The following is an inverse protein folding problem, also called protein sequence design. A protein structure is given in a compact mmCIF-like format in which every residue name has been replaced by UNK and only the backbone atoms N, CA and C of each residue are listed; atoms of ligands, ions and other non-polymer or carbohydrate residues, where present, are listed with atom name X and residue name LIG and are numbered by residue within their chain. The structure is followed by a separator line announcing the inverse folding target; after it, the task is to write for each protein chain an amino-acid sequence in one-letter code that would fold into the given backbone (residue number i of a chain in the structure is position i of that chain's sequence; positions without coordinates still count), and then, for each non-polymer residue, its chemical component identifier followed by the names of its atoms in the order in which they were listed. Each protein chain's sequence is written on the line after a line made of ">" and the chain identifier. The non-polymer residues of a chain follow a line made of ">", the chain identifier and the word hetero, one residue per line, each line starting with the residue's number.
data_IF_691010811199
#
_entry.id   IF_691010811199
#
_cell.length_a   1.000
_cell.length_b   1.000
_cell.length_c   1.000
_cell.angle_alpha   90.00
_cell.angle_beta   90.00
_cell.angle_gamma   90.00
#
_symmetry.space_group_name_H-M   'P 1'
#
loop_
_entity.id
_entity.type
_entity.pdbx_description
1 polymer ?
#
# COMPACT_ATOMS: atom_id res chain seq x y z
N UNK A 1 22.95 -5.06 21.56
CA UNK A 1 23.76 -4.87 20.95
C UNK A 1 22.84 -6.39 19.27
N UNK A 2 22.56 -6.14 18.67
CA UNK A 2 21.36 -6.46 17.68
C UNK A 2 21.97 -7.73 16.81
N UNK A 3 21.74 -8.55 16.34
CA UNK A 3 22.21 -9.79 15.51
C UNK A 3 22.98 -9.13 14.00
N UNK A 4 21.99 -8.10 13.38
CA UNK A 4 22.19 -7.18 12.48
C UNK A 4 23.44 -6.60 12.32
N UNK A 5 23.68 -5.77 13.83
CA UNK A 5 25.16 -5.36 13.81
C UNK A 5 26.04 -6.41 13.35
N UNK A 6 26.22 -7.36 14.35
CA UNK A 6 26.69 -8.36 14.56
C UNK A 6 27.77 -8.76 13.14
N UNK A 7 26.24 -9.02 12.06
CA UNK A 7 26.07 -9.57 10.79
C UNK A 7 26.99 -8.66 10.01
N UNK A 8 26.50 -7.03 10.14
CA UNK A 8 26.87 -6.20 9.48
C UNK A 8 28.97 -5.95 9.70
N UNK A 9 28.92 -6.15 11.26
CA UNK A 9 30.46 -5.84 11.29
C UNK A 9 31.41 -7.20 10.77
N UNK A 10 30.63 -8.51 10.94
CA UNK A 10 31.43 -9.61 10.55
C UNK A 10 31.56 -9.49 8.82
N UNK A 11 30.41 -8.58 8.50
CA UNK A 11 30.69 -8.92 6.71
C UNK A 11 31.73 -8.07 6.40
N UNK A 12 31.87 -6.65 7.15
CA UNK A 12 32.89 -5.44 7.33
C UNK A 12 34.32 -6.11 7.40
N UNK A 13 34.30 -6.72 8.18
CA UNK A 13 35.40 -7.81 8.12
C UNK A 13 35.87 -8.91 7.68
N UNK A 14 34.74 -9.29 7.04
CA UNK A 14 34.85 -10.29 5.99
C UNK A 14 35.62 -9.55 4.60
N UNK A 15 35.08 -8.83 4.35
CA UNK A 15 35.52 -7.91 3.49
C UNK A 15 37.38 -6.92 3.63
N UNK A 16 37.80 -6.69 4.75
CA UNK A 16 38.31 -6.15 5.38
C UNK A 16 39.79 -7.40 5.36
N UNK A 17 39.31 -8.48 5.71
CA UNK A 17 40.15 -9.55 6.06
C UNK A 17 40.11 -10.66 4.42
N UNK A 18 40.36 -10.38 3.55
CA UNK A 18 39.96 -10.40 2.31
C UNK A 18 41.41 -10.49 2.13
N UNK A 19 41.97 -11.80 1.68
CA UNK A 19 43.74 -11.90 1.30
C UNK A 19 44.01 -11.01 0.08
N UNK A 20 45.16 -10.09 0.72
CA UNK A 20 45.77 -9.02 -0.62
C UNK A 20 46.37 -10.34 -1.90
N UNK A 21 45.21 -10.08 -2.95
CA UNK A 21 45.42 -10.75 -4.14
C UNK A 21 46.15 -10.39 -5.29
N UNK A 22 47.73 -10.74 -5.02
CA UNK A 22 48.87 -10.58 -5.30
C UNK A 22 48.51 -9.77 -6.71
N UNK A 23 48.48 -8.39 -6.89
CA UNK A 23 48.38 -7.23 -7.98
C UNK A 23 49.60 -7.89 -8.81
N UNK A 24 49.33 -7.84 -10.09
CA UNK A 24 49.93 -8.18 -11.15
C UNK A 24 51.06 -6.69 -11.43
N UNK A 25 52.14 -7.03 -11.48
CA UNK A 25 53.54 -5.67 -11.40
C UNK A 25 52.80 -4.99 -12.58
N UNK A 26 52.35 -3.52 -11.34
CA UNK A 26 51.81 -2.51 -12.06
C UNK A 26 53.16 -2.34 -13.55
N UNK A 27 52.97 -1.96 -14.59
CA UNK A 27 53.77 -1.41 -15.71
C UNK A 27 54.29 0.03 -14.83
N UNK A 28 55.42 -0.01 -14.63
CA UNK A 28 56.03 1.41 -14.03
C UNK A 28 55.21 2.39 -14.82
N UNK A 29 54.32 3.19 -13.69
CA UNK A 29 53.36 4.33 -13.98
C UNK A 29 54.46 5.84 -13.78
N UNK A 30 55.17 6.11 -14.72
CA UNK A 30 56.04 7.39 -14.72
C UNK A 30 54.91 8.26 -14.47
N UNK A 31 55.26 8.69 -13.26
CA UNK A 31 54.70 9.92 -12.55
C UNK A 31 54.85 11.16 -12.97
N UNK A 32 53.98 11.37 -13.91
CA UNK A 32 53.19 12.68 -14.53
C UNK A 32 52.08 12.83 -14.91
N UNK A 33 51.33 13.69 -13.76
CA UNK A 33 50.32 14.82 -14.31
C UNK A 33 49.86 14.96 -12.55
N UNK A 34 50.65 15.69 -12.17
CA UNK A 34 50.34 17.07 -11.02
C UNK A 34 49.09 18.30 -11.37
N UNK A 35 49.16 18.28 -12.82
CA UNK A 35 48.10 19.25 -13.64
C UNK A 35 47.12 18.45 -12.99
N UNK A 36 46.46 17.07 -13.33
CA UNK A 36 45.25 16.85 -13.17
C UNK A 36 44.09 17.33 -12.02
N UNK A 37 45.20 16.87 -10.86
CA UNK A 37 44.77 17.36 -9.66
C UNK A 37 44.27 19.11 -9.54
N UNK A 38 44.76 20.00 -10.24
CA UNK A 38 44.46 21.24 -9.95
C UNK A 38 43.49 21.15 -10.61
N UNK A 39 42.92 21.12 -11.53
CA UNK A 39 41.62 21.26 -12.30
C UNK A 39 40.36 20.43 -11.82
N UNK A 40 40.99 19.07 -11.34
CA UNK A 40 39.80 18.58 -10.55
C UNK A 40 39.15 18.69 -9.52
N UNK A 41 39.73 19.42 -8.14
CA UNK A 41 39.15 20.05 -7.24
C UNK A 41 37.97 21.29 -8.01
N UNK A 42 38.41 22.43 -8.71
CA UNK A 42 37.70 23.22 -8.95
C UNK A 42 36.67 23.14 -10.13
N UNK A 43 36.83 21.95 -10.71
CA UNK A 43 35.56 21.47 -11.63
C UNK A 43 34.62 20.58 -11.05
N UNK A 44 34.84 19.84 -9.92
CA UNK A 44 33.83 19.26 -9.00
C UNK A 44 33.28 20.49 -7.80
N UNK A 45 33.60 21.54 -7.62
CA UNK A 45 33.16 22.39 -6.98
C UNK A 45 32.21 22.95 -8.02
N UNK A 46 32.69 23.51 -9.30
CA UNK A 46 31.85 23.54 -10.28
C UNK A 46 30.82 23.02 -10.59
N UNK A 47 30.66 21.34 -10.52
CA UNK A 47 29.82 20.53 -10.80
C UNK A 47 28.88 20.40 -9.53
N UNK A 48 29.08 20.53 -8.40
CA UNK A 48 28.45 20.60 -6.92
C UNK A 48 27.78 22.04 -7.23
N UNK A 49 27.96 23.02 -7.65
CA UNK A 49 27.34 24.28 -7.67
C UNK A 49 26.15 24.26 -8.95
N UNK A 50 26.85 23.34 -9.84
CA UNK A 50 25.65 23.29 -10.97
C UNK A 50 24.69 22.61 -10.93
N UNK A 51 25.19 21.32 -10.39
CA UNK A 51 23.89 20.59 -9.41
C UNK A 51 23.00 21.62 -8.84
N UNK A 52 23.39 21.92 -7.45
CA UNK A 52 22.24 22.67 -6.91
C UNK A 52 21.54 23.54 -7.12
N UNK A 53 22.57 24.71 -8.24
CA UNK A 53 21.33 25.30 -9.19
C UNK A 53 20.47 24.78 -9.96
N UNK A 54 20.80 23.61 -10.54
CA UNK A 54 19.33 22.79 -10.99
C UNK A 54 18.19 22.32 -9.99
N UNK A 55 18.73 21.72 -9.32
CA UNK A 55 17.99 21.58 -8.19
C UNK A 55 17.25 22.36 -7.63
N UNK A 56 17.82 23.75 -7.69
CA UNK A 56 17.00 25.04 -7.03
C UNK A 56 16.23 25.74 -8.41
N UNK A 57 16.89 25.69 -9.06
CA UNK A 57 16.06 26.77 -10.27
C UNK A 57 15.43 25.99 -11.04
N UNK A 58 14.57 25.10 -10.99
CA UNK A 58 13.62 24.28 -11.44
C UNK A 58 12.14 24.89 -11.05
N UNK A 59 11.75 25.87 -11.82
CA UNK A 59 10.16 26.77 -11.14
C UNK A 59 9.51 25.08 -10.64
N UNK A 60 8.79 25.84 -9.67
CA UNK A 60 7.76 24.83 -9.06
C UNK A 60 6.82 24.61 -10.02
N UNK A 61 6.89 23.18 -10.82
CA UNK A 61 5.82 23.30 -11.87
C UNK A 61 4.35 23.38 -11.05
N UNK A 62 3.96 24.90 -11.45
CA UNK A 62 2.24 24.83 -11.14
C UNK A 62 1.57 23.81 -10.81
N UNK A 63 1.29 22.95 -9.97
CA UNK A 63 0.52 21.99 -9.59
C UNK A 63 -0.97 22.51 -10.00
N UNK A 64 -1.73 22.90 -10.67
CA UNK A 64 -3.00 23.21 -11.23
C UNK A 64 -3.68 22.25 -10.42
N UNK A 65 -4.32 22.66 -9.08
CA UNK A 65 -5.32 21.54 -8.47
C UNK A 65 -5.86 20.96 -9.62
N UNK A 66 -6.13 19.25 -9.57
CA UNK A 66 -7.37 19.32 -10.89
C UNK A 66 -8.71 19.59 -10.09
N UNK A 67 -9.06 20.54 -11.61
CA UNK A 67 -10.60 20.55 -10.91
C UNK A 67 -11.06 19.70 -10.57
N UNK A 68 -11.74 20.26 -9.65
CA UNK A 68 -12.73 19.10 -8.75
C UNK A 68 -13.56 18.33 -9.46
N UNK A 69 -13.11 16.93 -9.44
CA UNK A 69 -13.68 16.44 -10.71
C UNK A 69 -14.95 15.83 -10.13
N UNK A 70 -16.32 15.95 -10.53
CA UNK A 70 -17.16 15.18 -10.09
C UNK A 70 -17.24 14.18 -9.92
N UNK A 71 -16.82 13.51 -11.32
CA UNK A 71 -16.86 12.26 -11.49
C UNK A 71 -15.27 11.49 -11.10
N UNK A 72 -15.65 10.46 -10.58
CA UNK A 72 -14.28 9.35 -10.19
C UNK A 72 -14.23 8.27 -11.13
N UNK A 73 -13.13 8.42 -11.48
CA UNK A 73 -12.55 7.04 -12.60
C UNK A 73 -11.47 5.77 -12.18
N UNK A 74 -11.33 4.98 -11.80
CA UNK A 74 -10.38 3.66 -11.69
C UNK A 74 -9.93 3.71 -13.34
N UNK A 75 -8.32 3.76 -13.19
CA UNK A 75 -7.51 3.58 -14.14
C UNK A 75 -7.48 1.82 -14.88
N UNK A 76 -7.78 1.72 -16.26
CA UNK A 76 -7.83 0.78 -16.58
C UNK A 76 -6.46 -0.37 -16.83
N UNK A 77 -5.78 0.14 -16.23
CA UNK A 77 -4.61 -0.62 -15.95
C UNK A 77 -4.05 -0.16 -14.25
N UNK A 78 -3.51 -0.38 -13.70
CA UNK A 78 -2.95 0.14 -12.24
C UNK A 78 -1.58 0.00 -12.90
N UNK A 79 -1.06 1.29 -12.61
CA UNK A 79 0.30 1.30 -12.65
C UNK A 79 1.23 0.22 -11.55
N UNK A 80 2.40 0.00 -12.29
CA UNK A 80 2.84 -0.78 -11.52
C UNK A 80 4.15 -0.06 -10.48
N UNK A 81 4.91 -0.90 -9.33
CA UNK A 81 6.40 0.30 -8.80
C UNK A 81 6.93 0.58 -9.76
N UNK A 82 6.99 2.14 -8.86
CA UNK A 82 7.47 3.12 -8.77
C UNK A 82 8.46 3.48 -7.97
N UNK A 83 9.79 3.84 -7.97
CA UNK A 83 10.54 4.75 -6.74
C UNK A 83 10.68 6.23 -7.14
N UNK A 84 10.40 6.58 -8.64
CA UNK A 84 10.22 7.48 -8.64
C UNK A 84 8.60 8.48 -8.65
N UNK A 85 7.86 8.44 -7.88
CA UNK A 85 6.76 8.88 -7.06
C UNK A 85 6.94 9.59 -6.58
N UNK A 86 6.29 10.81 -6.69
CA UNK A 86 6.40 11.71 -5.89
C UNK A 86 5.28 11.09 -4.05
N UNK A 87 5.81 12.04 -3.15
CA UNK A 87 4.78 11.39 -1.68
C UNK A 87 3.91 11.68 -1.82
N UNK A 88 2.67 11.58 -0.94
CA UNK A 88 1.74 12.92 -0.35
C UNK A 88 2.23 13.54 0.34
N UNK A 89 3.01 13.89 1.60
CA UNK A 89 3.93 14.63 1.79
C UNK A 89 4.47 15.55 1.52
N UNK A 90 4.95 15.21 0.18
CA UNK A 90 5.66 16.46 -1.25
C UNK A 90 4.65 16.68 -1.77
N UNK A 91 3.80 16.25 -1.96
CA UNK A 91 2.65 16.71 -3.20
C UNK A 91 1.33 16.04 -2.80
N UNK A 92 0.46 16.70 -1.55
CA UNK A 92 -0.81 16.11 -1.78
C UNK A 92 -1.74 15.98 -2.66
N UNK A 93 -2.49 14.78 -2.81
CA UNK A 93 -3.60 14.54 -3.95
C UNK A 93 -4.35 15.89 -4.23
N UNK A 94 -4.85 16.58 -3.51
CA UNK A 94 -5.46 17.98 -3.91
C UNK A 94 -7.18 17.49 -4.38
N UNK A 95 -7.32 16.14 -4.02
CA UNK A 95 -8.73 15.95 -4.29
C UNK A 95 -8.75 14.27 -3.60
N UNK A 96 -9.72 13.71 -3.35
CA UNK A 96 -10.20 12.68 -2.71
C UNK A 96 -9.13 11.10 -3.27
N UNK A 97 -8.74 10.24 -2.70
CA UNK A 97 -8.19 9.46 -3.46
C UNK A 97 -9.28 8.07 -3.79
N UNK A 98 -9.26 7.68 -5.16
CA UNK A 98 -9.91 6.49 -5.41
C UNK A 98 -9.37 5.18 -4.88
N UNK A 99 -8.31 5.01 -4.42
CA UNK A 99 -7.28 3.74 -4.05
C UNK A 99 -6.24 3.72 -3.22
N UNK A 100 -6.54 2.86 -2.33
CA UNK A 100 -5.19 2.34 -2.03
C UNK A 100 -4.63 1.06 -2.26
N UNK A 101 -2.95 0.69 -2.09
CA UNK A 101 -2.82 -0.02 -3.01
C UNK A 101 -1.12 -0.63 -2.22
N UNK A 102 -1.14 -1.90 -1.53
CA UNK A 102 0.44 -2.16 -1.34
C UNK A 102 0.92 -2.92 -2.19
N UNK A 103 1.97 -2.01 -3.13
CA UNK A 103 2.98 -2.89 -3.67
C UNK A 103 4.23 -3.05 -3.35
N UNK A 104 4.34 -4.74 -3.81
CA UNK A 104 5.57 -5.38 -3.36
C UNK A 104 5.93 -6.30 -3.98
N UNK A 105 7.39 -6.59 -3.92
CA UNK A 105 8.37 -7.99 -4.62
C UNK A 105 8.28 -9.03 -3.49
N UNK A 106 7.42 -10.18 -3.75
CA UNK A 106 7.48 -10.93 -2.78
C UNK A 106 9.15 -11.84 -3.15
N UNK A 107 9.92 -12.21 -1.83
CA UNK A 107 11.23 -12.88 -2.07
C UNK A 107 11.91 -12.64 -2.49
N UNK A 108 12.31 -11.14 -2.37
CA UNK A 108 13.82 -10.17 -2.50
C UNK A 108 14.68 -9.97 -1.50
N UNK A 109 15.99 -10.40 -1.73
CA UNK A 109 17.39 -9.24 -1.02
C UNK A 109 17.07 -8.15 -0.84
N UNK A 110 16.16 -7.52 -1.68
CA UNK A 110 15.77 -6.15 -2.20
C UNK A 110 14.95 -5.10 -1.15
N UNK A 111 14.08 -6.17 -0.68
CA UNK A 111 12.92 -5.59 -0.03
C UNK A 111 12.16 -4.23 -0.30
N UNK A 112 11.82 -4.16 -1.35
CA UNK A 112 10.96 -2.96 -2.45
C UNK A 112 9.72 -2.90 -1.94
N UNK A 113 8.67 -2.85 -0.95
CA UNK A 113 7.09 -2.45 -0.93
C UNK A 113 7.24 -0.98 -0.67
N UNK A 114 5.99 -0.62 -1.26
CA UNK A 114 5.70 0.68 -1.42
C UNK A 114 4.22 0.77 -0.94
N UNK A 115 3.50 1.78 -0.17
CA UNK A 115 2.35 2.13 -0.27
C UNK A 115 1.70 2.86 -1.33
N UNK A 116 0.61 3.04 -2.53
CA UNK A 116 -0.08 4.03 -3.16
C UNK A 116 -0.90 4.68 -3.07
N UNK A 117 -1.45 5.46 -3.28
CA UNK A 117 -2.57 6.33 -3.42
C UNK A 117 -3.02 6.45 -4.97
N UNK A 118 -4.29 6.51 -5.08
CA UNK A 118 -4.36 6.88 -6.25
C UNK A 118 -5.98 7.94 -6.10
N UNK A 119 -5.48 9.19 -7.33
CA UNK A 119 -6.41 10.09 -6.63
C UNK A 119 -7.96 9.35 -7.54
N UNK A 120 -9.04 9.92 -7.40
CA UNK A 120 -10.46 10.43 -7.76
C UNK A 120 -10.44 10.26 -9.06
N UNK A 121 -9.43 11.06 -9.99
CA UNK A 121 -8.96 11.44 -11.43
C UNK A 121 -8.46 10.06 -11.74
N UNK A 122 -8.47 9.22 -11.45
CA UNK A 122 -7.92 7.50 -11.62
C UNK A 122 -6.47 8.15 -12.38
N UNK A 123 -5.74 8.88 -12.35
CA UNK A 123 -4.34 9.38 -12.87
C UNK A 123 -3.15 9.33 -11.67
N UNK A 124 -3.91 10.58 -10.77
CA UNK A 124 -2.62 10.93 -9.92
C UNK A 124 -2.20 9.68 -8.87
N UNK A 125 -1.00 10.08 -8.65
CA UNK A 125 -0.44 8.44 -8.33
C UNK A 125 0.69 9.04 -7.03
N UNK A 126 0.36 8.88 -5.99
CA UNK A 126 1.66 9.42 -4.17
C UNK A 126 1.94 8.14 -4.17
N UNK A 127 3.03 7.98 -3.24
CA UNK A 127 3.88 7.23 -2.10
C UNK A 127 3.16 7.47 -0.75
N UNK A 128 2.30 6.53 -0.30
CA UNK A 128 2.32 7.42 1.08
C UNK A 128 3.55 6.87 2.23
N UNK A 129 4.33 7.87 1.94
CA UNK A 129 5.87 7.77 2.35
C UNK A 129 5.65 7.33 3.86
N UNK A 130 4.44 8.08 5.17
CA UNK A 130 4.29 7.42 6.02
C UNK A 130 4.01 5.77 6.72
N UNK A 131 3.32 5.07 5.57
CA UNK A 131 2.84 3.96 5.74
C UNK A 131 4.09 3.36 5.37
N UNK A 132 5.23 3.66 4.65
CA UNK A 132 6.85 2.91 4.83
C UNK A 132 7.19 3.62 5.75
N UNK A 133 7.66 4.68 6.41
CA UNK A 133 7.82 5.17 7.12
C UNK A 133 7.55 4.49 8.75
N UNK A 134 6.74 4.37 8.96
CA UNK A 134 6.11 3.30 10.03
C UNK A 134 5.77 1.98 9.73
N UNK A 135 6.69 1.24 8.81
CA UNK A 135 6.94 0.05 8.56
C UNK A 135 7.98 -0.94 9.31
N UNK A 136 8.24 -1.97 9.67
CA UNK A 136 9.04 -2.64 9.93
C UNK A 136 9.58 -3.73 9.16
N UNK A 137 10.86 -4.32 9.81
CA UNK A 137 11.51 -5.85 8.89
C UNK A 137 10.59 -6.83 9.82
N UNK A 138 9.88 -7.79 8.88
CA UNK A 138 9.19 -8.90 9.70
C UNK A 138 10.63 -10.23 9.57
N UNK A 139 9.94 -10.89 10.12
CA UNK A 139 10.44 -12.35 10.96
C UNK A 139 11.59 -13.17 9.30
N UNK A 140 10.61 -13.24 7.99
CA UNK A 140 11.75 -13.54 6.96
C UNK A 140 12.55 -12.06 6.58
N UNK A 141 12.49 -11.26 7.74
CA UNK A 141 13.92 -10.32 7.18
C UNK A 141 12.86 -9.19 5.26
N UNK A 142 11.85 -9.46 5.65
CA UNK A 142 11.29 -8.52 4.51
C UNK A 142 10.83 -7.03 5.14
N UNK A 143 10.78 -6.04 4.30
CA UNK A 143 10.23 -4.85 4.45
C UNK A 143 8.63 -4.99 4.55
N UNK A 144 7.86 -4.94 5.61
CA UNK A 144 6.83 -4.64 6.14
C UNK A 144 5.98 -2.99 6.04
N UNK A 145 5.46 -1.97 5.19
CA UNK A 145 4.52 -1.24 5.71
C UNK A 145 3.53 -1.13 6.66
N UNK A 146 3.64 -0.22 7.06
CA UNK A 146 2.54 -0.04 8.06
C UNK A 146 0.98 -0.33 7.60
N UNK A 147 -0.28 -1.37 8.02
CA UNK A 147 -1.39 -1.36 7.75
C UNK A 147 -1.68 -0.34 7.50
N UNK A 148 -3.05 -0.08 6.52
CA UNK A 148 -3.38 1.03 5.91
C UNK A 148 -4.93 0.85 5.87
N UNK A 149 -5.94 1.59 5.90
CA UNK A 149 -7.36 1.29 5.74
C UNK A 149 -7.66 3.18 5.23
N UNK A 150 -8.44 2.92 3.80
CA UNK A 150 -9.04 4.15 3.13
C UNK A 150 -10.41 4.54 3.67
N UNK A 151 -10.75 5.63 3.81
CA UNK A 151 -12.03 6.34 4.28
C UNK A 151 -13.01 5.98 3.36
N UNK A 152 -14.24 5.99 3.32
CA UNK A 152 -15.15 5.59 2.22
C UNK A 152 -15.08 6.63 1.39
N UNK A 153 -15.24 7.90 1.90
CA UNK A 153 -15.11 9.31 0.89
C UNK A 153 -13.68 9.31 0.03
N UNK A 154 -12.93 8.44 0.60
CA UNK A 154 -11.85 8.71 -0.07
C UNK A 154 -10.44 10.07 0.85
N UNK A 155 -10.88 10.30 1.52
CA UNK A 155 -10.27 11.71 1.72
C UNK A 155 -9.63 11.26 2.87
N UNK A 156 -9.61 10.34 4.03
CA UNK A 156 -9.02 9.85 4.78
C UNK A 156 -8.03 8.93 4.54
N UNK A 157 -7.10 8.81 5.17
CA UNK A 157 -6.40 7.07 5.45
C UNK A 157 -6.15 6.80 6.84
N UNK A 158 -6.61 5.94 7.58
CA UNK A 158 -5.79 5.55 8.49
C UNK A 158 -4.45 4.75 8.58
N UNK A 159 -3.16 4.84 9.25
CA UNK A 159 -2.04 4.42 9.35
C UNK A 159 -1.35 3.37 10.36
N UNK A 160 -1.85 2.53 10.62
CA UNK A 160 -1.14 2.05 11.74
C UNK A 160 0.39 2.35 12.25
N UNK A 161 0.82 1.28 13.15
CA UNK A 161 2.02 1.30 13.67
C UNK A 161 2.66 0.06 13.64
N UNK A 162 3.72 -0.45 12.68
CA UNK A 162 4.58 -1.58 12.62
C UNK A 162 6.11 -1.85 13.60
N UNK A 163 6.32 -0.44 13.66
CA UNK A 163 8.24 -0.27 15.01
C UNK A 163 7.18 -0.87 16.31
N UNK A 164 8.04 -1.17 16.90
CA UNK A 164 7.76 -1.74 17.46
C UNK A 164 7.76 -0.66 19.41
N UNK A 165 7.04 0.40 19.09
CA UNK A 165 6.62 1.54 19.86
C UNK A 165 6.24 1.09 21.19
N UNK A 166 6.58 1.74 22.21
CA UNK A 166 6.04 1.90 23.47
C UNK A 166 5.00 2.84 23.60
N UNK A 167 5.06 3.68 22.65
CA UNK A 167 3.76 4.62 22.53
C UNK A 167 3.16 4.28 21.18
N UNK A 168 2.01 3.35 21.11
CA UNK A 168 1.58 2.65 19.38
C UNK A 168 0.35 3.77 19.42
N UNK A 169 0.66 4.21 18.37
CA UNK A 169 -0.72 5.10 17.89
C UNK A 169 -1.24 5.23 16.55
N UNK A 170 -2.50 5.28 16.18
CA UNK A 170 -3.09 5.12 14.73
C UNK A 170 -2.89 7.12 14.12
N UNK A 171 -2.30 6.94 13.13
CA UNK A 171 -2.34 8.09 12.34
C UNK A 171 -3.08 8.67 11.54
N UNK A 172 -4.12 9.06 11.29
CA UNK A 172 -5.10 9.71 10.30
C UNK A 172 -4.57 10.70 9.28
N UNK A 173 -4.42 10.34 8.02
CA UNK A 173 -3.85 11.32 7.09
C UNK A 173 -4.78 11.64 6.28
N UNK A 174 -5.08 13.09 6.07
CA UNK A 174 -5.90 13.74 5.04
C UNK A 174 -4.82 13.89 3.72
N UNK A 175 -5.66 13.02 2.42
CA UNK A 175 -5.16 13.03 1.64
C UNK A 175 -5.14 14.01 0.22
N UNK A 176 -5.85 14.92 0.56
CA UNK A 176 -5.82 15.92 0.03
C UNK A 176 -5.35 17.09 0.17
N UNK A 177 -4.95 17.40 1.65
CA UNK A 177 -4.25 18.50 2.16
C UNK A 177 -2.52 18.33 3.05
N UNK A 178 -2.76 16.71 2.99
CA UNK A 178 -1.37 16.16 3.90
C UNK A 178 -1.29 16.59 5.00
N UNK A 179 -2.48 17.16 5.66
CA UNK A 179 -2.47 17.59 7.30
C UNK A 179 -2.74 15.44 7.91
N UNK A 180 -1.96 15.48 8.81
CA UNK A 180 -1.63 14.15 9.88
C UNK A 180 -1.95 14.65 11.22
N UNK A 181 -2.91 13.50 11.98
CA UNK A 181 -3.72 13.91 13.39
C UNK A 181 -3.45 12.52 14.28
N UNK A 182 -2.64 12.35 15.04
CA UNK A 182 -2.02 11.03 15.73
C UNK A 182 -3.26 10.51 16.86
N UNK A 183 -3.45 9.33 16.95
CA UNK A 183 -4.40 9.16 18.25
C UNK A 183 -3.43 7.92 18.94
N UNK A 184 -3.63 8.54 20.13
CA UNK A 184 -2.46 7.37 20.76
C UNK A 184 -3.04 6.44 21.66
N UNK A 185 -3.29 4.99 21.81
CA UNK A 185 -3.67 4.59 22.35
C UNK A 185 -3.13 4.50 23.65
N UNK A 186 -4.19 4.10 24.69
CA UNK A 186 -3.97 4.34 25.92
C UNK A 186 -2.80 3.36 26.86
N UNK A 187 -2.57 2.27 25.95
CA UNK A 187 -1.32 1.12 26.91
C UNK A 187 -0.73 0.42 25.78
N UNK A 188 0.32 0.13 25.43
CA UNK A 188 1.25 -0.58 24.81
C UNK A 188 -0.01 -1.67 24.66
N UNK A 189 -0.27 -1.62 23.23
CA UNK A 189 -1.03 -2.73 22.58
C UNK A 189 -1.02 -2.93 21.18
N UNK A 190 -0.84 -3.86 20.91
CA UNK A 190 -0.70 -4.82 19.55
C UNK A 190 -2.07 -4.20 18.92
N UNK A 191 -2.20 -3.89 17.82
CA UNK A 191 -3.62 -3.52 16.83
C UNK A 191 -3.67 -3.83 15.46
N UNK A 192 -5.16 -4.45 15.06
CA UNK A 192 -5.45 -4.57 13.72
C UNK A 192 -6.28 -3.62 13.37
N UNK A 193 -6.32 -2.71 12.46
CA UNK A 193 -7.38 -1.82 11.68
C UNK A 193 -8.05 -3.16 10.90
N UNK A 194 -9.49 -2.86 11.00
CA UNK A 194 -10.49 -3.78 10.53
C UNK A 194 -11.14 -2.65 9.78
N UNK A 195 -11.59 -1.42 9.32
CA UNK A 195 -11.88 -0.56 8.89
C UNK A 195 -12.98 0.52 9.32
N UNK A 196 -13.15 1.12 8.32
CA UNK A 196 -14.12 2.89 8.37
C UNK A 196 -15.34 2.12 8.51
N UNK A 197 -15.93 3.16 9.50
CA UNK A 197 -17.65 3.25 9.82
C UNK A 197 -17.99 4.04 7.96
N UNK A 198 -19.27 3.33 7.52
CA UNK A 198 -19.79 4.14 6.62
C UNK A 198 -19.70 5.23 6.31
N UNK A 199 -19.98 6.33 7.30
CA UNK A 199 -20.36 7.65 7.47
C UNK A 199 -18.79 8.18 7.33
N UNK A 200 -17.66 7.76 7.72
CA UNK A 200 -16.26 7.95 7.85
C UNK A 200 -15.69 8.61 9.04
N UNK A 201 -16.83 8.69 10.54
CA UNK A 201 -16.58 9.24 11.79
C UNK A 201 -15.72 8.17 12.59
N UNK A 202 -15.92 6.82 12.38
CA UNK A 202 -15.40 5.94 13.02
C UNK A 202 -14.54 4.83 12.80
N UNK A 203 -13.53 4.67 13.24
CA UNK A 203 -12.44 3.33 12.89
C UNK A 203 -12.82 1.94 13.72
N UNK A 204 -12.84 1.12 13.23
CA UNK A 204 -13.28 -0.33 13.80
C UNK A 204 -11.55 -1.13 14.18
N UNK A 205 -11.29 -1.22 15.04
CA UNK A 205 -9.90 -1.93 15.69
C UNK A 205 -9.81 -2.98 16.28
N UNK A 206 -9.16 -3.96 16.18
CA UNK A 206 -9.20 -4.90 17.19
C UNK A 206 -7.52 -4.91 17.95
N UNK A 207 -7.70 -4.71 18.95
CA UNK A 207 -6.59 -4.85 19.75
C UNK A 207 -6.41 -5.84 20.82
N UNK A 208 -4.88 -6.06 21.64
CA UNK A 208 -4.82 -7.44 22.69
C UNK A 208 -3.53 -6.34 23.39
N UNK A 209 -3.60 -6.82 24.43
CA UNK A 209 -2.72 -6.46 25.57
C UNK A 209 -0.99 -7.06 24.95
N UNK A 210 -0.09 -6.48 25.31
CA UNK A 210 1.21 -6.62 24.41
C UNK A 210 1.86 -6.16 23.51
N UNK A 211 3.06 -6.36 23.39
CA UNK A 211 3.69 -4.96 21.75
C UNK A 211 4.21 -6.23 20.65
N UNK A 212 3.52 -7.37 20.86
CA UNK A 212 4.56 -8.21 20.03
C UNK A 212 3.12 -8.03 18.53
N UNK A 213 3.73 -7.12 17.58
CA UNK A 213 3.13 -6.81 16.03
C UNK A 213 2.67 -8.13 15.56
N UNK A 214 2.98 -9.15 15.48
CA UNK A 214 2.66 -10.43 14.89
C UNK A 214 1.59 -11.67 15.92
N UNK A 215 1.62 -10.87 17.35
CA UNK A 215 0.28 -11.75 18.07
C UNK A 215 -0.74 -11.96 17.27
N UNK A 216 -1.18 -10.98 16.35
CA UNK A 216 -2.47 -11.54 15.64
C UNK A 216 -2.38 -12.50 14.49
N UNK A 217 -1.07 -13.18 14.09
CA UNK A 217 -1.09 -13.67 13.71
C UNK A 217 -0.51 -15.66 13.60
N UNK A 218 -0.83 -16.43 15.59
CA UNK A 218 -0.19 -17.02 15.51
C UNK A 218 -1.30 -17.98 16.80
N UNK A 219 -2.33 -17.65 17.07
CA UNK A 219 -3.28 -18.62 18.00
C UNK A 219 -4.83 -18.19 17.72
N UNK A 220 -5.46 -19.00 16.57
CA UNK A 220 -6.76 -19.27 16.75
C UNK A 220 -7.38 -19.25 17.56
N UNK A 221 -8.49 -18.15 17.73
CA UNK A 221 -9.16 -18.34 18.87
C UNK A 221 -8.68 -17.36 20.06
N UNK A 222 -7.31 -16.82 20.18
CA UNK A 222 -7.68 -15.42 20.85
C UNK A 222 -8.47 -14.81 21.02
N UNK A 223 -8.53 -13.94 21.89
CA UNK A 223 -9.65 -13.02 22.11
C UNK A 223 -9.12 -11.60 22.14
N UNK A 224 -9.14 -10.41 21.41
CA UNK A 224 -9.11 -8.98 21.42
C UNK A 224 -10.31 -8.14 21.87
N UNK A 225 -9.89 -7.51 22.03
CA UNK A 225 -10.82 -5.99 22.37
C UNK A 225 -11.19 -5.23 20.81
N UNK A 226 -12.58 -5.29 20.40
CA UNK A 226 -12.82 -5.03 19.44
C UNK A 226 -13.62 -3.42 19.73
N UNK A 227 -12.56 -2.39 19.00
CA UNK A 227 -12.48 -0.98 20.20
C UNK A 227 -12.82 -0.07 18.73
N UNK A 228 -13.77 0.92 19.02
CA UNK A 228 -14.47 1.74 18.00
C UNK A 228 -13.44 2.94 18.20
N UNK A 229 -12.64 3.66 17.38
CA UNK A 229 -12.00 4.98 17.38
C UNK A 229 -12.99 6.25 17.30
N UNK A 230 -13.64 7.47 17.54
CA UNK A 230 -14.34 8.28 17.09
C UNK A 230 -13.07 9.31 16.73
N UNK A 231 -13.23 10.05 15.55
CA UNK A 231 -12.25 10.56 15.11
C UNK A 231 -12.43 11.97 15.39
N UNK A 232 -13.52 12.78 15.65
CA UNK A 232 -14.27 13.38 16.24
C UNK A 232 -13.30 14.04 17.54
N UNK A 233 -13.98 12.66 18.62
CA UNK A 233 -13.10 13.51 19.72
C UNK A 233 -11.94 12.94 19.90
N UNK A 234 -11.48 11.61 19.18
CA UNK A 234 -10.37 11.16 19.77
C UNK A 234 -10.21 9.82 20.56
N UNK A 235 -11.82 9.83 20.84
CA UNK A 235 -11.78 8.54 22.01
C UNK A 235 -12.03 7.05 21.45
N UNK A 236 -11.29 6.53 22.44
CA UNK A 236 -11.26 4.68 22.10
C UNK A 236 -12.52 4.18 22.76
N UNK A 237 -13.67 3.47 22.43
CA UNK A 237 -14.76 2.92 23.14
C UNK A 237 -14.62 1.08 22.87
N UNK A 238 -14.63 0.40 23.73
CA UNK A 238 -14.37 -1.33 23.72
C UNK A 238 -15.79 -1.60 23.80
N UNK A 239 -16.30 -1.67 22.66
CA UNK A 239 -17.22 -2.11 22.45
C UNK A 239 -17.46 -3.68 22.88
N UNK A 240 -16.39 -4.91 22.61
CA UNK A 240 -16.95 -6.09 23.29
C UNK A 240 -15.00 -7.09 23.16
N UNK A 241 -15.15 -8.41 23.44
CA UNK A 241 -14.54 -9.43 22.92
C UNK A 241 -15.12 -9.32 21.96
N UNK A 242 -13.37 -10.04 20.96
CA UNK A 242 -13.69 -10.78 19.76
C UNK A 242 -13.04 -11.70 19.54
N UNK A 243 -13.40 -12.75 18.78
CA UNK A 243 -12.03 -13.96 18.44
C UNK A 243 -11.35 -13.17 17.21
N UNK A 244 -10.01 -13.59 17.35
CA UNK A 244 -8.97 -13.23 16.54
C UNK A 244 -8.64 -14.26 15.67
N UNK A 245 -8.84 -14.08 14.27
CA UNK A 245 -8.52 -15.30 13.19
C UNK A 245 -7.81 -14.38 12.61
N UNK A 246 -6.87 -15.39 11.58
CA UNK A 246 -5.39 -15.20 11.16
C UNK A 246 -6.07 -14.16 9.84
N UNK A 247 -7.34 -14.58 9.05
CA UNK A 247 -7.72 -14.31 8.24
C UNK A 247 -8.65 -13.96 7.54
N UNK A 248 -9.62 -13.52 8.75
CA UNK A 248 -11.05 -13.07 8.80
C UNK A 248 -10.99 -11.61 8.06
N UNK A 249 -12.00 -12.10 7.01
CA UNK A 249 -12.33 -10.51 6.40
C UNK A 249 -13.27 -10.00 7.41
N UNK A 250 -13.32 -8.62 8.08
CA UNK A 250 -14.08 -7.74 8.85
C UNK A 250 -14.56 -6.67 7.62
N UNK A 251 -15.68 -6.13 7.89
CA UNK A 251 -16.63 -5.13 7.58
C UNK A 251 -17.90 -4.65 8.25
N UNK A 252 -17.96 -3.59 8.18
CA UNK A 252 -18.93 -2.85 8.82
C UNK A 252 -20.30 -2.77 7.98
N UNK A 253 -21.55 -2.93 8.72
CA UNK A 253 -22.59 -3.49 7.78
C UNK A 253 -22.92 -1.92 7.14
N UNK A 254 -23.72 -1.79 6.32
CA UNK A 254 -23.90 -0.33 5.78
C UNK A 254 -24.49 0.68 6.53
N UNK A 255 -25.17 0.53 7.76
CA UNK A 255 -26.25 0.98 8.40
C UNK A 255 -24.82 1.53 9.47
N UNK A 256 -23.48 0.94 9.40
CA UNK A 256 -22.46 0.99 10.55
C UNK A 256 -22.78 0.67 11.82
N UNK A 257 -23.82 0.09 12.24
CA UNK A 257 -24.24 -0.32 13.93
C UNK A 257 -24.06 -1.69 13.82
N UNK A 258 -23.61 -2.90 13.01
CA UNK A 258 -22.59 -4.08 13.30
C UNK A 258 -21.38 -4.14 12.27
N UNK A 259 -20.24 -5.06 13.06
CA UNK A 259 -19.27 -5.34 11.99
C UNK A 259 -19.62 -6.43 11.94
N UNK A 260 -19.40 -7.33 10.76
CA UNK A 260 -19.28 -8.57 10.31
C UNK A 260 -18.35 -9.21 10.19
N UNK A 261 -17.52 -10.26 10.64
CA UNK A 261 -15.92 -10.77 10.91
C UNK A 261 -16.43 -12.48 10.50
N UNK A 262 -15.67 -12.61 9.12
CA UNK A 262 -15.42 -14.13 9.00
C UNK A 262 -15.07 -15.13 10.12
N UNK A 263 -15.30 -16.33 10.66
CA UNK A 263 -14.54 -16.72 11.71
C UNK A 263 -15.38 -18.31 11.79
N UNK A 264 -14.33 -19.17 11.77
CA UNK A 264 -14.51 -20.51 12.18
C UNK A 264 -15.16 -21.04 13.35
N UNK A 265 -16.34 -22.11 13.46
CA UNK A 265 -17.01 -22.82 14.48
C UNK A 265 -16.72 -24.12 14.44
N UNK A 266 -17.16 -24.90 15.69
CA UNK A 266 -17.02 -26.23 15.30
C UNK A 266 -18.07 -26.89 14.06
N UNK A 267 -18.63 -26.34 13.71
CA UNK A 267 -20.03 -26.59 12.43
C UNK A 267 -19.32 -26.55 11.35
N UNK A 268 -18.27 -25.52 11.50
CA UNK A 268 -17.25 -25.15 9.94
C UNK A 268 -17.48 -23.59 9.65
N UNK A 269 -17.43 -23.52 8.35
CA UNK A 269 -17.22 -21.62 8.75
C UNK A 269 -18.62 -20.64 8.81
N UNK A 270 -18.31 -19.68 9.18
CA UNK A 270 -19.07 -18.92 9.97
C UNK A 270 -18.98 -17.11 9.93
N UNK A 271 -20.17 -16.13 9.86
CA UNK A 271 -19.58 -14.76 9.72
C UNK A 271 -20.51 -14.09 11.50
N UNK A 272 -19.43 -14.19 12.37
CA UNK A 272 -20.04 -13.33 13.31
C UNK A 272 -20.42 -12.32 12.93
N UNK A 273 -21.44 -11.74 14.09
CA UNK A 273 -21.99 -10.33 13.61
C UNK A 273 -21.98 -9.63 15.47
N UNK A 274 -21.26 -8.91 15.07
CA UNK A 274 -20.72 -7.68 16.19
C UNK A 274 -21.53 -6.06 16.29
N UNK A 275 -22.70 -6.33 17.20
CA UNK A 275 -23.31 -5.03 17.30
C UNK A 275 -22.28 -3.76 18.22
N UNK A 276 -22.08 -2.74 17.63
CA UNK A 276 -21.50 -1.89 18.24
C UNK A 276 -21.90 -1.12 19.28
N UNK A 277 -23.66 -1.20 19.30
CA UNK A 277 -23.94 -0.60 20.65
C UNK A 277 -23.73 -2.03 21.65
N UNK A 278 -22.41 -2.68 21.36
CA UNK A 278 -21.91 -3.84 22.61
C UNK A 278 -23.44 -4.61 22.97
N UNK A 279 -24.62 -5.01 22.38
CA UNK A 279 -25.47 -5.88 22.34
C UNK A 279 -24.33 -7.18 21.74
N UNK A 280 -25.07 -8.66 22.86
CA UNK A 280 -24.49 -10.50 22.42
C UNK A 280 -24.44 -10.34 20.80
N UNK A 281 -22.94 -10.70 20.57
CA UNK A 281 -22.96 -11.11 18.90
C UNK A 281 -23.71 -11.95 18.70
N UNK A 282 -24.07 -12.27 17.56
CA UNK A 282 -25.13 -13.45 16.63
C UNK A 282 -24.06 -13.92 15.54
N UNK A 283 -24.17 -15.59 15.87
CA UNK A 283 -22.73 -16.03 14.59
C UNK A 283 -24.27 -16.47 13.45
N UNK A 284 -23.92 -16.56 12.46
CA UNK A 284 -24.18 -16.63 10.80
C UNK A 284 -23.54 -18.27 10.44
N UNK A 285 -23.98 -19.09 10.69
CA UNK A 285 -23.07 -20.59 10.04
C UNK A 285 -23.21 -20.29 8.06
N UNK A 286 -22.07 -20.67 7.50
CA UNK A 286 -22.39 -20.37 6.23
C UNK A 286 -21.96 -22.00 5.72
N UNK A 287 -22.62 -22.46 4.72
CA UNK A 287 -22.62 -23.80 4.54
C UNK A 287 -21.53 -24.11 3.53
N UNK A 288 -20.57 -24.88 3.61
CA UNK A 288 -19.79 -25.64 3.32
C UNK A 288 -18.13 -24.53 3.41
N UNK A 289 -17.09 -25.05 2.46
CA UNK A 289 -16.13 -23.79 2.89
C UNK A 289 -16.11 -22.36 2.19
N UNK A 290 -17.01 -21.80 3.12
CA UNK A 290 -17.52 -20.49 2.57
C UNK A 290 -16.87 -19.34 3.37
N UNK A 291 -15.94 -18.25 2.78
CA UNK A 291 -15.48 -17.22 3.26
C UNK A 291 -16.37 -16.19 3.33
N UNK A 292 -16.65 -14.68 4.01
CA UNK A 292 -16.82 -13.76 3.65
C UNK A 292 -15.88 -12.58 3.33
N UNK A 293 -16.36 -11.98 2.11
CA UNK A 293 -15.66 -11.26 1.56
C UNK A 293 -15.67 -9.76 1.30
N UNK A 294 -16.87 -9.34 1.73
CA UNK A 294 -17.16 -8.24 2.07
C UNK A 294 -18.84 -7.80 2.48
N UNK A 295 -19.51 -6.34 2.88
CA UNK A 295 -20.63 -6.57 3.64
C UNK A 295 -21.49 -5.69 2.33
N UNK A 296 -22.34 -5.79 2.17
CA UNK A 296 -23.29 -4.48 1.14
C UNK A 296 -23.27 -3.47 2.06
N UNK A 297 -23.48 -1.90 1.58
CA UNK A 297 -23.59 -0.97 1.66
C UNK A 297 -25.13 -0.68 2.34
N UNK A 298 -25.95 -1.24 1.99
CA UNK A 298 -27.09 -1.13 2.25
C UNK A 298 -27.52 -2.61 4.39
N UNK A 299 -26.25 -2.39 4.37
CA UNK A 299 -25.68 -3.21 5.72
C UNK A 299 -27.03 -4.83 5.48
N UNK A 300 -27.72 -5.15 4.35
CA UNK A 300 -28.79 -6.25 4.25
C UNK A 300 -28.36 -7.76 3.84
N UNK A 301 -26.40 -7.49 3.25
CA UNK A 301 -26.32 -8.56 2.85
C UNK A 301 -24.60 -8.64 2.94
N UNK A 302 -24.32 -9.84 2.74
CA UNK A 302 -23.00 -10.24 2.78
C UNK A 302 -22.79 -11.18 1.97
N UNK A 303 -21.76 -10.67 0.68
CA UNK A 303 -20.64 -11.72 0.24
C UNK A 303 -19.57 -12.38 0.57
N UNK A 304 -19.70 -13.65 0.25
CA UNK A 304 -18.63 -14.64 0.61
C UNK A 304 -18.36 -15.68 -0.88
N UNK A 305 -16.78 -16.02 -0.74
CA UNK A 305 -16.68 -16.63 -1.62
C UNK A 305 -16.18 -18.14 -1.24
N UNK A 306 -16.21 -19.52 -2.28
CA UNK A 306 -16.04 -20.48 -2.07
C UNK A 306 -14.48 -20.75 -2.36
N UNK A 307 -13.83 -22.41 -1.77
CA UNK A 307 -12.29 -21.98 -2.16
C UNK A 307 -11.69 -22.07 -3.82
N UNK A 308 -10.58 -21.74 -3.97
CA UNK A 308 -10.08 -21.88 -5.22
C UNK A 308 -10.50 -22.43 -7.25
N UNK A 309 -10.58 -23.74 -7.13
CA UNK A 309 -10.76 -24.61 -7.53
C UNK A 309 -12.20 -24.80 -8.17
N UNK A 310 -13.12 -23.99 -8.04
CA UNK A 310 -14.32 -23.79 -9.07
C UNK A 310 -14.28 -22.28 -8.28
N UNK A 311 -13.78 -21.23 -8.44
CA UNK A 311 -14.46 -19.85 -7.71
C UNK A 311 -15.79 -19.12 -7.91
N UNK A 312 -16.54 -19.19 -7.06
CA UNK A 312 -17.98 -19.01 -6.58
C UNK A 312 -18.07 -17.88 -6.09
N UNK A 313 -19.24 -17.25 -6.14
CA UNK A 313 -19.28 -15.96 -5.47
C UNK A 313 -20.98 -15.94 -4.99
N UNK A 314 -21.30 -15.93 -3.44
CA UNK A 314 -22.54 -16.25 -2.77
C UNK A 314 -23.18 -15.00 -2.58
N UNK A 315 -24.06 -14.63 -2.33
CA UNK A 315 -24.90 -13.43 -1.78
C UNK A 315 -25.77 -14.24 -0.42
N UNK A 316 -25.67 -13.61 0.91
CA UNK A 316 -26.29 -14.14 1.70
C UNK A 316 -27.22 -13.07 2.69
N UNK A 317 -28.24 -13.09 2.60
CA UNK A 317 -28.79 -12.34 3.78
C UNK A 317 -28.11 -12.33 5.17
N UNK A 318 -27.55 -10.62 5.53
CA UNK A 318 -26.98 -10.61 6.84
C UNK A 318 -28.21 -10.74 7.82
N UNK A 319 -29.07 -11.19 7.95
CA UNK A 319 -30.38 -11.02 8.97
C UNK A 319 -30.47 -12.88 8.77
N UNK A 320 -30.17 -13.61 8.76
CA UNK A 320 -30.39 -15.17 8.60
C UNK A 320 -29.61 -16.02 7.98
N UNK A 321 -28.40 -15.16 7.23
CA UNK A 321 -27.90 -16.63 6.59
C UNK A 321 -28.31 -17.23 5.34
N UNK A 322 -29.68 -16.21 4.69
CA UNK A 322 -29.93 -17.24 3.74
C UNK A 322 -29.06 -16.90 2.54
N UNK A 323 -29.09 -17.87 1.70
CA UNK A 323 -28.28 -18.14 0.34
C UNK A 323 -29.04 -17.78 -0.71
N UNK A 324 -29.25 -16.22 -0.96
CA UNK A 324 -29.98 -15.78 -2.07
C UNK A 324 -29.83 -15.92 -3.51
N UNK A 325 -28.53 -15.60 -3.71
CA UNK A 325 -28.36 -15.79 -5.22
C UNK A 325 -26.67 -16.39 -5.17
N UNK A 326 -26.48 -17.16 -6.18
CA UNK A 326 -24.65 -17.65 -6.57
C UNK A 326 -24.40 -17.12 -7.94
N UNK A 327 -23.06 -16.72 -8.10
CA UNK A 327 -22.66 -16.37 -9.38
C UNK A 327 -21.66 -16.81 -9.93
N UNK A 328 -20.69 -17.57 -11.00
CA UNK A 328 -19.19 -17.86 -11.19
C UNK A 328 -18.32 -17.00 -11.29
N UNK A 329 -17.45 -16.87 -10.76
CA UNK A 329 -16.08 -15.91 -10.93
C UNK A 329 -15.01 -16.76 -12.51
N UNK A 330 -15.21 -15.85 -12.86
CA UNK A 330 -13.69 -16.03 -14.04
C UNK A 330 -12.43 -16.35 -13.51
N UNK A 331 -11.85 -16.50 -12.08
CA UNK A 331 -10.69 -16.22 -11.28
C UNK A 331 -11.12 -16.39 -10.28
N UNK A 332 -10.34 -16.94 -9.56
CA UNK A 332 -10.40 -16.66 -7.47
C UNK A 332 -10.53 -15.14 -7.26
N UNK A 333 -11.11 -14.94 -5.98
CA UNK A 333 -10.72 -13.61 -4.93
C UNK A 333 -10.29 -13.65 -4.27
N UNK A 334 -9.76 -11.98 -4.13
CA UNK A 334 -9.68 -12.51 -2.42
C UNK A 334 -10.56 -11.60 -1.73
N UNK A 335 -10.84 -10.38 -1.95
CA UNK A 335 -11.66 -9.36 -1.16
C UNK A 335 -12.74 -8.29 -2.21
N UNK A 336 -14.09 -8.58 -1.62
CA UNK A 336 -14.85 -7.42 -2.10
C UNK A 336 -14.65 -6.25 -2.14
N UNK A 337 -14.13 -4.71 -2.61
CA UNK A 337 -13.36 -3.90 -2.61
C UNK A 337 -14.30 -2.81 -2.34
N UNK A 338 -15.54 -3.14 -3.00
CA UNK A 338 -17.04 -1.79 -3.15
C UNK A 338 -17.81 -2.33 -3.25
N UNK A 339 -18.78 -1.46 -3.78
CA UNK A 339 -19.81 -1.69 -4.52
C UNK A 339 -20.56 -0.69 -5.78
N UNK A 340 -21.14 -1.41 -7.26
CA UNK A 340 -22.17 -0.16 -7.91
C UNK A 340 -23.26 -0.08 -7.65
N UNK A 341 -23.58 -1.24 -6.60
CA UNK A 341 -25.00 -1.55 -6.27
C UNK A 341 -24.85 -2.77 -5.27
N UNK A 342 -26.61 -2.33 -4.45
CA UNK A 342 -26.42 -3.61 -3.48
C UNK A 342 -26.57 -4.64 -3.94
N UNK A 343 -26.55 -5.42 -5.35
CA UNK A 343 -26.51 -6.68 -6.11
C UNK A 343 -25.00 -6.64 -6.74
N UNK A 344 -24.07 -5.59 -7.13
CA UNK A 344 -22.87 -5.50 -7.71
C UNK A 344 -21.50 -4.96 -7.18
N UNK A 345 -20.85 -6.29 -6.22
CA UNK A 345 -19.91 -5.80 -5.66
C UNK A 345 -18.78 -5.74 -7.18
N UNK A 346 -17.81 -5.06 -6.46
CA UNK A 346 -16.80 -4.78 -7.03
C UNK A 346 -15.43 -5.17 -5.89
N UNK A 347 -15.05 -6.27 -7.22
CA UNK A 347 -14.04 -7.52 -6.61
C UNK A 347 -12.70 -7.52 -6.86
N UNK A 348 -11.84 -7.83 -5.73
CA UNK A 348 -10.41 -8.04 -6.09
C UNK A 348 -9.81 -9.74 -6.69
N UNK A 349 -9.37 -9.80 -7.88
CA UNK A 349 -9.04 -11.06 -8.13
C UNK A 349 -7.17 -10.97 -8.17
N UNK A 350 -6.67 -11.63 -7.23
CA UNK A 350 -5.14 -10.62 -7.30
C UNK A 350 -4.53 -11.98 -8.16
N UNK A 351 -3.07 -11.62 -9.06
CA UNK A 351 -3.05 -12.89 -10.18
C UNK A 351 -2.72 -14.11 -9.28
N UNK A 352 -1.82 -13.88 -8.36
CA UNK A 352 -1.09 -14.92 -7.58
C UNK A 352 -1.58 -16.14 -7.07
N UNK A 353 -3.10 -16.06 -7.13
CA UNK A 353 -3.86 -17.41 -6.62
C UNK A 353 -3.97 -17.89 -8.26
N UNK A 354 -3.48 -17.68 -9.11
CA UNK A 354 -3.80 -17.97 -10.35
C UNK A 354 -1.62 -18.37 -11.14
N UNK A 355 -2.00 -19.47 -11.43
CA UNK A 355 -0.22 -19.35 -12.05
C UNK A 355 -0.03 -18.48 -13.47
N UNK A 356 0.61 -17.17 -13.17
CA UNK A 356 0.88 -16.43 -14.24
C UNK A 356 -0.11 -15.36 -14.83
N UNK A 357 -1.10 -15.31 -14.20
CA UNK A 357 -2.23 -14.34 -13.90
C UNK A 357 -1.79 -12.77 -13.96
N UNK A 358 -2.88 -12.07 -14.61
CA UNK A 358 -2.95 -10.26 -14.02
C UNK A 358 -3.94 -10.41 -13.66
N UNK A 359 -3.18 -9.44 -12.29
CA UNK A 359 -4.45 -8.97 -11.14
C UNK A 359 -5.79 -8.41 -11.67
N UNK A 360 -6.97 -8.27 -11.03
CA UNK A 360 -8.09 -7.88 -12.01
C UNK A 360 -8.80 -7.12 -10.77
N UNK A 361 -9.54 -5.85 -11.09
CA UNK A 361 -10.98 -5.67 -10.47
C UNK A 361 -12.02 -5.58 -11.36
N UNK A 362 -12.82 -6.28 -10.47
CA UNK A 362 -14.12 -7.43 -11.60
C UNK A 362 -15.32 -6.57 -11.00
N UNK A 363 -16.09 -6.26 -11.87
CA UNK A 363 -17.05 -5.49 -11.20
C UNK A 363 -18.00 -6.74 -11.17
N UNK A 364 -18.76 -7.47 -10.96
CA UNK A 364 -19.50 -8.95 -10.41
C UNK A 364 -21.35 -8.67 -10.32
N UNK A 365 -21.97 -8.18 -11.14
CA UNK A 365 -23.22 -8.26 -10.46
C UNK A 365 -23.63 -9.83 -10.60
N UNK A 366 -24.47 -9.77 -9.35
CA UNK A 366 -25.25 -11.36 -9.33
C UNK A 366 -26.44 -11.50 -10.25
N UNK A 367 -26.91 -10.85 -11.07
CA UNK A 367 -27.87 -10.77 -12.48
C UNK A 367 -27.30 -10.22 -13.56
N UNK A 368 -25.98 -10.15 -13.77
CA UNK A 368 -25.37 -9.86 -14.78
C UNK A 368 -24.04 -10.53 -15.29
N UNK A 369 -23.43 -10.13 -16.55
CA UNK A 369 -22.40 -10.52 -16.94
C UNK A 369 -21.08 -9.60 -16.19
N UNK A 370 -20.34 -10.51 -15.30
CA UNK A 370 -19.03 -10.27 -14.59
C UNK A 370 -17.92 -9.59 -15.93
N UNK A 371 -17.68 -8.32 -15.29
CA UNK A 371 -16.66 -7.43 -16.19
C UNK A 371 -15.71 -6.83 -15.21
N UNK A 372 -14.14 -6.71 -16.27
CA UNK A 372 -12.90 -6.37 -16.18
C UNK A 372 -13.18 -4.79 -16.09
N UNK A 373 -12.92 -4.06 -14.46
CA UNK A 373 -12.76 -2.58 -14.88
C UNK A 373 -11.47 -2.16 -14.91
N UNK A 374 -10.39 -2.77 -14.11
CA UNK A 374 -9.06 -2.43 -14.21
C UNK A 374 -8.08 -4.01 -14.23
N UNK A 375 -6.85 -3.94 -14.74
CA UNK A 375 -6.10 -4.79 -14.72
C UNK A 375 -4.81 -4.50 -13.34
N UNK A 376 -4.15 -5.19 -13.40
CA UNK A 376 -2.82 -5.38 -12.55
C UNK A 376 -1.66 -5.54 -13.25
N UNK A 377 -0.58 -4.78 -13.67
CA UNK A 377 0.93 -5.80 -14.03
C UNK A 377 1.45 -6.40 -12.43
N UNK A 378 1.00 -7.44 -11.97
CA UNK A 378 1.77 -8.18 -11.23
C UNK A 378 2.61 -9.42 -11.14
N UNK A 379 3.56 -8.63 -12.28
CA UNK A 379 4.98 -9.63 -12.52
C UNK A 379 5.77 -9.66 -11.44
N UNK A 380 6.85 -10.24 -11.76
CA UNK A 380 7.89 -10.21 -10.21
C UNK A 380 8.39 -9.35 -9.52
N UNK A 381 8.03 -8.15 -10.02
CA UNK A 381 8.67 -6.81 -9.33
C UNK A 381 7.49 -5.84 -8.50
N UNK A 382 5.87 -6.26 -9.04
CA UNK A 382 4.54 -5.42 -8.76
C UNK A 382 3.95 -6.21 -8.45
N UNK A 383 3.76 -7.07 -7.48
CA UNK A 383 2.61 -7.54 -6.60
C UNK A 383 1.69 -6.39 -6.14
N UNK A 384 0.30 -6.67 -6.39
CA UNK A 384 -0.56 -5.89 -5.30
C UNK A 384 -0.73 -6.87 -4.24
N UNK A 385 -0.62 -6.74 -3.12
CA UNK A 385 -0.82 -7.47 -1.99
C UNK A 385 -1.95 -6.96 -1.27
N UNK A 386 -2.83 -5.57 -1.40
CA UNK A 386 -3.43 -4.97 -0.74
C UNK A 386 -4.19 -4.04 -1.72
N UNK A 387 -5.49 -4.32 -1.53
CA UNK A 387 -6.31 -3.21 -2.88
C UNK A 387 -7.52 -2.87 -1.73
N UNK A 388 -7.66 -1.46 -1.71
CA UNK A 388 -8.70 -1.00 -1.25
C UNK A 388 -9.53 0.02 -2.16
N UNK A 389 -10.48 0.23 -1.95
CA UNK A 389 -11.38 1.16 -2.84
C UNK A 389 -11.93 2.07 -1.93
N UNK A 390 -12.15 3.57 -2.32
CA UNK A 390 -13.33 4.54 -1.19
C UNK A 390 -14.44 4.23 -2.04
N UNK A 391 -15.18 3.48 -1.11
CA UNK A 391 -16.59 2.56 -1.63
C UNK A 391 -17.60 3.69 -1.61
N UNK A 392 -17.51 5.20 -1.52
CA UNK A 392 -18.48 5.93 -1.60
C UNK A 392 -17.89 6.61 -3.27
N UNK A 393 -16.88 6.42 -3.82
CA UNK A 393 -16.77 6.88 -5.57
C UNK A 393 -16.41 5.66 -6.11
N UNK A 394 -16.16 4.36 -5.67
CA UNK A 394 -15.76 2.99 -6.26
C UNK A 394 -17.27 2.30 -7.63
N UNK A 395 -18.18 2.82 -6.61
CA UNK A 395 -19.69 2.06 -7.57
C UNK A 395 -19.90 3.01 -8.63
N UNK A 396 -19.65 4.86 -8.57
CA UNK A 396 -19.84 5.84 -9.88
C UNK A 396 -18.36 5.41 -10.66
N UNK A 397 -17.71 4.75 -10.07
CA UNK A 397 -16.13 4.59 -11.15
C UNK A 397 -16.00 4.18 -12.13
N UNK A 398 -15.70 5.16 -13.10
CA UNK A 398 -15.97 4.92 -14.85
C UNK A 398 -14.26 4.67 -14.92
N UNK A 399 -13.58 3.18 -16.05
CA UNK A 399 -12.65 2.83 -16.46
C UNK A 399 -11.92 4.36 -17.25
N UNK A 400 -10.80 4.35 -17.30
CA UNK A 400 -9.81 5.10 -17.46
C UNK A 400 -8.50 5.23 -18.26
N UNK A 401 -8.25 5.00 -19.17
CA UNK A 401 -6.94 4.79 -20.02
C UNK A 401 -5.63 5.89 -20.11
N UNK A 402 -6.03 6.70 -19.45
CA UNK A 402 -4.85 7.92 -18.77
C UNK A 402 -3.90 7.19 -18.13
N UNK A 403 -3.14 7.40 -18.40
CA UNK A 403 -1.23 6.90 -17.94
C UNK A 403 -1.16 8.35 -16.55
N UNK A 404 -0.40 7.15 -15.92
CA UNK A 404 -0.02 7.35 -14.12
C UNK A 404 0.51 8.94 -14.19
N UNK A 405 -0.06 9.72 -13.77
CA UNK A 405 0.50 10.94 -13.03
C UNK A 405 1.86 10.99 -12.17
N UNK A 406 2.10 10.58 -11.84
CA UNK A 406 3.32 9.98 -10.33
C UNK A 406 4.04 11.52 -9.95
N UNK A 407 3.60 12.85 -10.37
CA UNK A 407 3.72 14.20 -9.54
C UNK A 407 5.13 14.51 -10.20
N UNK A 408 6.22 15.24 -9.17
CA UNK A 408 7.82 15.73 -9.41
C UNK A 408 8.34 14.55 -9.07
N UNK A 409 9.63 13.81 -9.74
CA UNK A 409 10.78 13.13 -9.23
C UNK A 409 11.19 13.22 -7.96
N UNK A 410 11.90 12.29 -6.80
CA UNK A 410 11.81 12.40 -5.69
C UNK A 410 13.14 13.41 -5.65
N UNK A 411 13.71 14.26 -4.77
CA UNK A 411 14.77 15.58 -4.98
C UNK A 411 16.20 14.36 -5.24
N UNK A 412 15.70 13.30 -4.44
CA UNK A 412 17.33 12.70 -4.97
C UNK A 412 17.23 11.90 -6.48
N UNK A 413 16.36 11.67 -6.99
CA UNK A 413 16.61 11.27 -8.39
C UNK A 413 16.67 12.22 -9.59
N UNK A 414 16.28 13.51 -9.07
CA UNK A 414 16.74 15.07 -10.06
C UNK A 414 18.07 15.28 -9.65
N UNK A 415 18.36 14.82 -8.72
CA UNK A 415 20.49 15.01 -8.46
C UNK A 415 20.27 14.48 -9.25
N UNK A 416 20.18 13.40 -9.35
CA UNK A 416 20.91 12.06 -9.90
C UNK A 416 21.15 12.11 -11.40
N UNK A 417 19.67 12.76 -11.52
CA UNK A 417 19.44 12.72 -13.09
C UNK A 417 20.41 14.19 -13.53
N UNK A 418 20.35 15.15 -12.53
CA UNK A 418 20.97 16.44 -12.83
C UNK A 418 22.75 16.32 -13.40
N UNK A 419 23.29 15.33 -12.13
CA UNK A 419 24.79 15.05 -12.36
C UNK A 419 24.86 14.08 -13.55
N UNK A 420 24.15 13.19 -13.82
CA UNK A 420 24.42 12.33 -15.08
C UNK A 420 24.38 13.07 -16.28
N UNK A 421 23.33 14.09 -16.25
CA UNK A 421 23.45 14.79 -17.39
C UNK A 421 24.78 15.50 -17.72
N UNK A 422 25.38 16.12 -16.37
CA UNK A 422 26.45 16.96 -16.75
C UNK A 422 27.70 16.45 -16.61
N UNK A 423 27.90 15.08 -16.32
CA UNK A 423 28.71 14.05 -17.06
C UNK A 423 29.13 14.15 -18.25
N UNK A 424 28.17 13.65 -18.89
CA UNK A 424 27.40 13.31 -20.75
C UNK A 424 28.01 14.64 -20.89
N UNK A 425 27.16 15.83 -20.73
CA UNK A 425 27.89 17.23 -21.44
C UNK A 425 29.27 17.45 -21.12
N UNK A 426 29.90 17.03 -20.11
CA UNK A 426 31.86 17.39 -19.61
C UNK A 426 32.35 16.14 -20.66
N UNK A 427 31.64 15.07 -20.86
CA UNK A 427 32.50 13.91 -21.84
C UNK A 427 32.42 14.24 -23.28
N UNK A 428 31.26 15.05 -23.58
CA UNK A 428 30.43 15.83 -25.01
C UNK A 428 31.75 16.50 -25.27
N UNK A 429 32.09 17.64 -24.35
CA UNK A 429 32.96 18.68 -24.43
C UNK A 429 34.32 18.01 -24.59
N UNK A 430 34.65 17.41 -23.74
CA UNK A 430 36.14 16.74 -23.66
C UNK A 430 36.13 15.52 -25.57
N UNK A 431 35.48 15.29 -25.53
CA UNK A 431 35.57 14.29 -27.18
C UNK A 431 35.62 15.97 -28.36
N UNK A 432 34.71 16.37 -28.41
CA UNK A 432 34.71 17.64 -29.03
C UNK A 432 36.12 18.30 -29.27
N UNK A 433 37.00 18.55 -28.29
CA UNK A 433 38.13 19.14 -27.56
C UNK A 433 39.42 18.04 -28.57
N UNK A 434 39.39 16.83 -28.39
CA UNK A 434 40.17 15.53 -28.94
C UNK A 434 40.13 16.11 -30.16
N UNK A 435 38.63 15.76 -30.69
CA UNK A 435 38.40 15.91 -32.19
C UNK A 435 38.94 16.87 -32.53
N UNK A 436 39.14 18.08 -32.35
CA UNK A 436 39.21 19.26 -32.71
C UNK A 436 41.03 19.44 -32.58
N UNK A 437 41.96 18.69 -31.52
CA UNK A 437 42.97 18.79 -32.17
C UNK A 437 44.18 17.62 -32.67
N UNK A 438 43.51 16.81 -33.27
CA UNK A 438 43.61 15.98 -34.18
C UNK A 438 43.67 16.08 -35.26
N UNK A 439 42.98 17.43 -35.93
CA UNK A 439 43.15 17.61 -37.16
C UNK A 439 44.24 18.58 -37.32
N UNK A 440 44.83 18.94 -36.18
CA UNK A 440 46.06 20.40 -36.21
C UNK A 440 47.34 19.44 -36.40
N UNK A 441 47.40 18.32 -36.92
CA UNK A 441 49.49 17.64 -37.39
C UNK A 441 48.95 16.60 -38.42
#
# INVERSE_FOLDING_TARGET
>A
MSDLEQRLRAAIRAIADEPDVPVPPRPAVTARRPWLIRYAVPALAALAVLVAVFAIGLPPVDHRPAAGADAAFLPDELAGLSLLTATVSDAPLGQPAMAVLDQGNLGSTWGSSQVVVIAADGRTYRRLDLAEQRGTVGDDSEWLHAPTSLSPDGRLVAIGDRRRSSTPDIVVLDLVTGQRRAYPLAQPSTYRLLGWSPNGRTLAILTSAGADPDSYGTAPGSEADLVLLDLATGLFATVQKALTESDGHHCFTGDGRTIAAGTYTDQGPAVALYPVDGSAPRTLPLTGEWHLIGCAPDGSLLVTTSPEVDPELRLVSATDGAVLRDTRLPQPVSNALAWRSANGPILYAPSWLTEGGTGRVLAAPFDGPVTTLSTADEGWFSRVTVLELAADLAGDAVPTSAGPERGLWPLWARVVAGVIAMLAAAVSVLRRRIASNGRAG
#
